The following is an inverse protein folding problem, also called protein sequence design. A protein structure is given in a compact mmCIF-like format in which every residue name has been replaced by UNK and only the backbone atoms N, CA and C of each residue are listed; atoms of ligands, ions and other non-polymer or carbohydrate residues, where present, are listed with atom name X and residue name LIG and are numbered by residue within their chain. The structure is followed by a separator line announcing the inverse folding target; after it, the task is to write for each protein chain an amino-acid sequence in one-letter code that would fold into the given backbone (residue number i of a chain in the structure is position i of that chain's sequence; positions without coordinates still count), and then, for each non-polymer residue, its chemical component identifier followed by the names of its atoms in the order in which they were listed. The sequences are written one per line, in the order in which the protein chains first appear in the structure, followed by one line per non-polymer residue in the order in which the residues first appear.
data_IF_823831065144
#
_entry.id   IF_823831065144
#
_cell.length_a   1.000
_cell.length_b   1.000
_cell.length_c   1.000
_cell.angle_alpha   90.00
_cell.angle_beta   90.00
_cell.angle_gamma   90.00
#
_symmetry.space_group_name_H-M   'P 1'
#
loop_
_entity.id
_entity.type
_entity.pdbx_description
1 polymer ?
#
# COMPACT_ATOMS: atom_id res chain seq x y z
N UNK A 1 12.49 0.85 2.26
CA UNK A 1 12.70 -0.43 1.27
C UNK A 1 11.13 -1.15 1.52
N UNK A 2 10.11 -1.16 0.95
CA UNK A 2 9.19 -2.00 1.13
C UNK A 2 9.72 -3.92 0.92
N UNK A 3 9.08 -4.01 1.94
CA UNK A 3 8.87 -5.97 1.55
C UNK A 3 7.79 -6.06 1.91
N UNK A 4 7.04 -6.93 0.85
CA UNK A 4 5.64 -7.56 0.81
C UNK A 4 4.88 -8.74 0.65
N UNK A 5 4.13 -9.21 0.90
CA UNK A 5 4.02 -10.33 0.47
C UNK A 5 3.41 -10.20 -0.92
N UNK A 6 3.85 -11.41 -1.79
CA UNK A 6 2.66 -11.47 -3.22
C UNK A 6 1.38 -11.54 -3.28
N UNK A 7 0.80 -12.34 -2.09
CA UNK A 7 -0.96 -12.55 -2.26
C UNK A 7 -1.67 -11.09 -1.88
N UNK A 8 -0.58 -10.13 -0.95
CA UNK A 8 -0.95 -8.28 -0.57
C UNK A 8 -0.82 -7.64 -2.39
N UNK A 9 0.03 -8.26 -2.67
CA UNK A 9 0.41 -7.40 -4.12
C UNK A 9 -0.67 -7.91 -5.21
N UNK A 10 -0.90 -8.82 -5.42
CA UNK A 10 -2.07 -9.38 -6.17
C UNK A 10 -3.32 -9.09 -5.78
N UNK A 11 -3.53 -8.88 -4.43
CA UNK A 11 -5.01 -8.03 -4.25
C UNK A 11 -4.83 -6.67 -4.61
N UNK A 12 -3.91 -5.87 -4.22
CA UNK A 12 -4.09 -4.61 -4.22
C UNK A 12 -4.11 -4.71 -6.05
N UNK A 13 -3.29 -5.38 -7.32
CA UNK A 13 -3.66 -5.61 -8.35
C UNK A 13 -4.78 -5.57 -8.54
N UNK A 14 -5.39 -6.87 -7.90
CA UNK A 14 -7.01 -7.41 -8.25
C UNK A 14 -8.05 -6.01 -8.54
N UNK A 15 -8.03 -5.19 -7.20
CA UNK A 15 -8.63 -4.59 -7.04
C UNK A 15 -8.79 -3.38 -8.01
N UNK A 16 -7.23 -2.91 -8.06
CA UNK A 16 -6.97 -1.80 -9.06
C UNK A 16 -7.49 -1.86 -10.62
N UNK A 17 -7.66 -3.77 -10.95
CA UNK A 17 -8.22 -3.55 -12.22
C UNK A 17 -9.55 -4.01 -12.29
N UNK A 18 -10.28 -4.30 -11.09
CA UNK A 18 -11.99 -4.57 -10.85
C UNK A 18 -12.63 -2.67 -10.70
N UNK A 19 -11.71 -1.95 -10.07
CA UNK A 19 -12.60 -0.77 -9.95
C UNK A 19 -12.33 0.34 -11.30
N UNK A 20 -11.18 -0.46 -12.22
CA UNK A 20 -10.56 0.40 -13.68
C UNK A 20 -11.91 0.49 -14.00
N UNK A 21 -12.38 2.09 -14.57
CA UNK A 21 -11.29 3.20 -14.93
C UNK A 21 -11.51 4.16 -13.79
N UNK A 22 -12.36 3.40 -12.62
CA UNK A 22 -11.80 4.45 -11.62
C UNK A 22 -10.29 4.28 -10.73
N UNK A 23 -9.78 5.18 -10.21
CA UNK A 23 -8.29 4.75 -9.22
C UNK A 23 -9.39 4.25 -8.04
N UNK A 24 -8.58 2.78 -7.82
CA UNK A 24 -8.85 1.70 -6.34
C UNK A 24 -7.57 2.64 -5.61
N UNK A 25 -8.13 2.24 -4.09
CA UNK A 25 -7.33 2.67 -2.99
C UNK A 25 -7.52 2.05 -2.00
N UNK A 26 -7.00 2.00 -0.99
CA UNK A 26 -6.76 1.57 0.36
C UNK A 26 -5.68 1.36 1.09
N UNK A 27 -5.97 0.08 2.30
CA UNK A 27 -4.56 0.43 3.07
C UNK A 27 -4.31 -1.21 3.12
N UNK A 28 -2.95 -1.22 4.00
CA UNK A 28 -2.34 -2.55 3.97
C UNK A 28 -2.34 -2.39 5.46
N UNK A 29 -2.96 -3.17 6.56
CA UNK A 29 -2.28 -2.68 8.15
C UNK A 29 -1.22 -3.68 8.41
N UNK A 30 -0.69 -3.27 9.39
CA UNK A 30 0.28 -4.24 9.82
C UNK A 30 0.30 -3.58 11.53
N UNK A 31 0.63 -4.61 12.52
CA UNK A 31 1.49 -4.44 13.66
C UNK A 31 1.72 -2.96 13.94
N UNK A 32 1.50 -2.35 15.06
CA UNK A 32 2.37 -1.30 16.05
C UNK A 32 3.63 -1.72 16.23
N UNK A 33 4.51 -0.63 15.78
CA UNK A 33 6.19 -0.82 15.82
C UNK A 33 6.64 -1.55 14.85
N UNK A 34 5.60 -2.31 13.97
CA UNK A 34 6.09 -3.07 12.70
C UNK A 34 5.65 -2.40 11.46
N UNK A 35 7.03 -3.03 10.77
CA UNK A 35 7.10 -2.40 8.87
C UNK A 35 5.94 -3.23 8.51
N UNK A 36 5.58 -4.05 8.84
CA UNK A 36 5.50 -5.22 7.88
C UNK A 36 3.85 -5.49 7.90
N UNK A 37 3.12 -5.16 6.29
CA UNK A 37 1.66 -5.44 5.78
C UNK A 37 1.72 -6.63 6.02
N UNK A 38 0.35 -6.65 6.55
CA UNK A 38 -0.44 -8.00 6.59
C UNK A 38 -1.89 -8.44 6.27
N UNK A 39 -2.85 -6.87 6.73
CA UNK A 39 -3.95 -7.31 6.50
C UNK A 39 -4.67 -6.20 5.11
N UNK A 40 -5.24 -6.97 4.15
CA UNK A 40 -5.36 -5.96 3.07
C UNK A 40 -7.07 -5.61 3.46
N UNK A 41 -6.98 -3.95 3.03
CA UNK A 41 -8.18 -3.63 3.73
C UNK A 41 -8.43 -2.62 2.40
N UNK A 42 -9.25 -3.34 1.16
CA UNK A 42 -9.77 -2.03 -0.13
C UNK A 42 -10.70 -1.24 0.36
N UNK A 43 -10.68 0.58 -0.03
CA UNK A 43 -11.53 1.28 0.55
C UNK A 43 -12.29 1.41 -0.74
N UNK A 44 -13.56 2.09 -0.78
CA UNK A 44 -13.95 2.83 -1.88
C UNK A 44 -13.44 4.51 -2.06
N UNK A 45 -13.10 4.67 -3.15
CA UNK A 45 -12.85 5.50 -3.96
C UNK A 45 -14.30 6.55 -3.82
N UNK A 46 -14.91 7.51 -2.71
CA UNK A 46 -15.90 8.12 -2.73
C UNK A 46 -15.74 9.23 -3.91
N UNK A 47 -14.75 9.71 -4.45
CA UNK A 47 -14.90 10.53 -5.68
C UNK A 47 -15.18 10.04 -6.87
N UNK A 48 -15.14 8.27 -6.95
CA UNK A 48 -15.61 8.10 -8.25
C UNK A 48 -15.13 8.56 -9.36
N UNK A 49 -13.60 8.46 -9.23
CA UNK A 49 -12.47 9.68 -9.98
C UNK A 49 -11.55 8.76 -11.13
N UNK A 50 -11.45 8.93 -12.68
CA UNK A 50 -10.12 7.94 -12.96
C UNK A 50 -8.44 8.89 -12.38
N UNK A 51 -8.77 10.11 -11.81
CA UNK A 51 -7.66 10.51 -11.94
C UNK A 51 -7.19 11.02 -10.36
N UNK A 52 -8.30 10.49 -9.05
CA UNK A 52 -8.32 10.97 -7.74
C UNK A 52 -8.88 10.15 -7.27
N UNK A 53 -8.53 10.04 -5.55
CA UNK A 53 -9.11 9.05 -5.18
C UNK A 53 -9.62 10.09 -3.50
N UNK A 54 -10.38 9.33 -2.98
CA UNK A 54 -10.80 10.16 -1.46
C UNK A 54 -11.76 9.19 -0.89
N UNK A 55 -11.11 9.66 0.01
CA UNK A 55 -11.58 8.13 1.32
C UNK A 55 -12.97 9.30 1.87
N UNK A 56 -14.16 8.27 2.09
CA UNK A 56 -15.29 8.82 2.93
C UNK A 56 -14.94 9.14 4.45
N UNK A 57 -15.20 10.05 5.16
CA UNK A 57 -14.56 10.62 6.27
C UNK A 57 -15.40 9.19 7.27
N UNK A 58 -16.35 8.84 7.28
CA UNK A 58 -16.86 7.93 7.87
C UNK A 58 -16.31 6.60 7.82
N UNK A 59 -15.74 5.89 6.87
CA UNK A 59 -14.99 4.85 6.25
C UNK A 59 -13.78 5.31 7.11
N UNK A 60 -13.30 5.98 6.82
CA UNK A 60 -11.73 6.82 7.61
C UNK A 60 -12.09 6.34 8.82
N UNK A 61 -12.80 6.89 9.77
CA UNK A 61 -13.11 6.81 11.27
C UNK A 61 -13.10 5.56 11.43
N UNK A 62 -14.04 4.79 10.90
CA UNK A 62 -14.36 3.44 10.83
C UNK A 62 -13.12 2.39 10.69
N UNK A 63 -12.46 2.71 10.03
CA UNK A 63 -11.06 2.07 9.61
C UNK A 63 -9.88 2.30 11.03
N UNK A 64 -9.24 3.22 11.13
CA UNK A 64 -8.75 3.67 12.44
C UNK A 64 -9.16 3.04 13.68
N UNK A 65 -10.42 3.42 13.95
CA UNK A 65 -11.26 2.42 14.75
C UNK A 65 -10.78 1.26 15.75
N UNK A 66 -10.99 0.34 13.91
CA UNK A 66 -10.76 -0.77 13.75
C UNK A 66 -9.38 -1.39 13.92
N UNK A 67 -8.06 -0.79 13.19
CA UNK A 67 -7.05 -1.02 13.31
C UNK A 67 -6.52 -0.32 15.00
N UNK A 68 -6.78 0.41 15.67
CA UNK A 68 -6.90 0.62 16.66
C UNK A 68 -6.80 -0.31 18.01
N UNK A 69 -8.58 -1.10 17.62
CA UNK A 69 -8.50 -2.41 18.55
C UNK A 69 -7.95 -3.57 18.23
N UNK A 70 -7.20 -3.35 17.13
CA UNK A 70 -6.23 -4.81 16.27
C UNK A 70 -4.47 -4.24 16.81
N UNK A 71 -4.09 -3.04 17.38
CA UNK A 71 -2.91 -3.00 17.77
C UNK A 71 -1.98 -2.71 16.37
N UNK A 72 -2.69 -2.15 14.87
CA UNK A 72 -2.57 -2.50 13.71
C UNK A 72 -2.48 -0.81 13.72
N UNK A 73 -1.33 -0.29 12.53
CA UNK A 73 -1.51 0.69 12.01
C UNK A 73 -1.06 0.75 10.28
N UNK A 74 -1.62 1.66 9.69
CA UNK A 74 -1.55 1.79 8.13
C UNK A 74 0.04 2.03 7.73
N UNK A 75 0.51 0.83 7.28
CA UNK A 75 1.56 0.60 6.68
C UNK A 75 1.79 0.64 5.24
N UNK A 76 0.67 0.23 4.50
CA UNK A 76 0.97 0.73 2.70
C UNK A 76 -0.17 1.23 2.94
N UNK A 77 -0.63 2.58 2.69
CA UNK A 77 -1.62 2.97 1.54
C UNK A 77 -1.41 3.04 0.14
N UNK A 78 -2.22 2.46 -0.80
CA UNK A 78 -1.86 2.74 -2.01
C UNK A 78 -2.88 3.09 -2.52
N UNK A 79 -2.95 3.55 -3.92
CA UNK A 79 -3.98 3.87 -5.02
C UNK A 79 -3.54 2.98 -6.41
N UNK A 80 -4.39 3.16 -7.37
CA UNK A 80 -4.18 3.10 -8.54
C UNK A 80 -4.07 4.26 -9.46
N UNK A 81 -3.33 3.97 -10.57
CA UNK A 81 -3.17 5.05 -11.50
C UNK A 81 -4.03 4.66 -12.85
N UNK A 82 -5.21 4.78 -13.71
CA UNK A 82 -5.79 4.42 -14.43
C UNK A 82 -5.33 4.39 -16.53
N UNK A 83 -4.20 5.93 -16.23
CA UNK A 83 -3.77 6.45 -17.75
C UNK A 83 -2.13 6.50 -17.28
N UNK A 84 -1.93 6.86 -16.09
CA UNK A 84 -0.32 6.97 -16.27
C UNK A 84 0.56 6.16 -15.43
N UNK A 85 1.41 6.23 -15.64
CA UNK A 85 2.80 5.45 -14.51
C UNK A 85 2.55 5.38 -13.14
N UNK A 86 2.81 4.52 -12.17
CA UNK A 86 3.17 4.75 -11.02
C UNK A 86 3.82 5.38 -10.47
N UNK A 87 3.38 6.83 -10.36
CA UNK A 87 4.35 7.86 -9.88
C UNK A 87 3.65 8.82 -9.26
N UNK A 88 3.86 9.04 -8.31
CA UNK A 88 2.79 9.97 -7.25
C UNK A 88 2.72 11.37 -8.11
N UNK A 89 1.58 11.92 -8.03
CA UNK A 89 1.53 13.71 -8.31
C UNK A 89 1.66 14.56 -7.77
N UNK A 90 1.71 15.89 -7.43
CA UNK A 90 1.75 16.59 -6.86
C UNK A 90 0.23 17.01 -5.92
N UNK A 91 -0.44 16.10 -6.42
CA UNK A 91 -2.32 16.63 -5.46
C UNK A 91 -1.63 15.30 -4.43
N UNK A 92 -1.16 13.91 -5.04
CA UNK A 92 -0.82 13.00 -3.79
C UNK A 92 -0.35 13.35 -2.78
N UNK A 93 1.08 13.63 -3.08
CA UNK A 93 2.11 14.59 -2.22
C UNK A 93 1.59 14.91 -1.46
N UNK A 94 0.17 16.41 -1.52
CA UNK A 94 -0.17 17.46 -0.72
C UNK A 94 -1.15 16.52 0.73
N UNK A 95 -1.38 15.31 0.25
CA UNK A 95 -2.59 14.49 0.73
C UNK A 95 -1.63 13.66 1.89
N UNK A 96 -0.88 13.47 1.32
CA UNK A 96 -0.36 12.27 1.95
C UNK A 96 0.14 12.87 3.48
N UNK A 97 -0.75 12.01 4.27
CA UNK A 97 -0.48 12.56 5.72
C UNK A 97 -0.17 11.68 6.57
N UNK A 98 0.56 10.10 6.50
CA UNK A 98 1.24 9.40 7.26
C UNK A 98 2.39 9.01 6.86
N UNK A 99 3.58 9.75 7.71
CA UNK A 99 5.22 9.83 7.19
C UNK A 99 5.48 8.49 7.36
N UNK A 100 4.96 7.48 8.30
CA UNK A 100 5.66 6.46 7.94
C UNK A 100 5.15 5.33 7.24
N UNK A 101 4.04 5.56 6.73
CA UNK A 101 3.06 4.80 5.61
C UNK A 101 4.72 4.68 4.43
N UNK A 102 4.34 3.15 3.55
CA UNK A 102 4.22 3.19 2.38
C UNK A 102 3.75 3.90 1.17
N UNK A 103 3.62 4.73 0.37
CA UNK A 103 2.47 4.95 -0.73
C UNK A 103 2.48 4.32 -1.71
N UNK A 104 2.20 3.25 -2.12
CA UNK A 104 2.18 2.34 -3.13
C UNK A 104 1.08 2.60 -4.04
N UNK A 105 1.60 2.79 -5.28
CA UNK A 105 0.92 3.09 -6.77
C UNK A 105 1.03 2.25 -7.51
N UNK A 106 -0.53 1.67 -8.23
CA UNK A 106 -0.36 0.53 -9.40
C UNK A 106 -0.87 1.20 -10.34
N UNK A 107 0.38 1.09 -11.40
CA UNK A 107 -0.35 1.32 -12.58
C UNK A 107 -1.51 0.16 -13.07
N UNK A 108 -2.72 0.50 -13.82
CA UNK A 108 -3.29 -0.19 -14.80
C UNK A 108 -3.43 0.09 -16.45
N UNK A 109 -2.07 1.26 -16.63
CA UNK A 109 -2.58 1.70 -17.47
C UNK A 109 -2.76 0.90 -19.19
N UNK A 110 -1.66 0.10 -18.73
CA UNK A 110 -1.74 -1.56 -19.51
C UNK A 110 -2.57 -2.61 -19.40
N UNK A 111 -3.60 -3.22 -20.17
CA UNK A 111 -4.52 -4.13 -19.74
C UNK A 111 -3.99 -5.34 -19.68
N UNK A 112 -3.18 -6.09 -19.36
CA UNK A 112 -2.01 -7.38 -19.28
C UNK A 112 -1.20 -6.72 -18.27
N UNK A 113 -0.25 -6.26 -18.64
CA UNK A 113 0.68 -5.55 -17.69
C UNK A 113 0.66 -4.74 -16.44
N UNK A 114 0.95 -5.26 -14.95
CA UNK A 114 0.81 -3.93 -14.02
C UNK A 114 1.94 -3.19 -13.53
N UNK A 115 2.70 -1.91 -13.42
CA UNK A 115 3.26 -1.41 -12.47
C UNK A 115 2.98 -0.68 -10.84
N UNK A 116 4.08 -1.51 -10.24
CA UNK A 116 4.20 -1.50 -8.92
C UNK A 116 5.44 -0.97 -8.16
N UNK A 117 5.19 0.46 -7.38
CA UNK A 117 6.11 0.77 -7.35
C UNK A 117 6.04 1.66 -6.09
N UNK A 118 6.75 2.17 -5.29
CA UNK A 118 6.29 2.43 -3.70
C UNK A 118 7.83 3.93 -3.48
N UNK A 119 6.79 4.72 -2.20
CA UNK A 119 7.45 5.79 -2.32
C UNK A 119 7.57 6.14 -0.54
N UNK A 120 8.32 6.71 -0.11
CA UNK A 120 8.04 7.95 1.13
C UNK A 120 7.83 9.49 0.70
N UNK A 121 6.62 9.58 1.28
CA UNK A 121 5.97 11.19 1.13
C UNK A 121 6.40 12.13 2.75
N UNK A 122 7.27 12.39 2.80
CA UNK A 122 7.16 13.71 4.11
C UNK A 122 7.60 15.01 3.67
N UNK A 123 6.85 15.83 4.29
CA UNK A 123 6.61 17.56 4.39
C UNK A 123 6.94 17.27 2.51
N UNK A 124 5.91 16.52 1.81
CA UNK A 124 5.50 16.69 0.54
C UNK A 124 6.96 16.44 -0.53
N UNK A 125 7.71 15.81 0.18
CA UNK A 125 9.11 15.43 -0.30
C UNK A 125 9.29 13.83 -1.07
N UNK A 126 8.65 13.62 -2.10
CA UNK A 126 8.33 12.46 -2.56
C UNK A 126 9.81 11.35 -2.79
N UNK A 127 10.37 10.67 -2.02
CA UNK A 127 11.34 9.71 -2.49
C UNK A 127 11.00 7.85 -2.62
N UNK A 128 11.27 7.70 -3.56
CA UNK A 128 11.09 6.12 -4.44
C UNK A 128 11.99 5.11 -3.51
N UNK A 129 11.74 3.92 -3.18
CA UNK A 129 12.27 2.89 -2.95
C UNK A 129 11.97 1.58 -3.16
N UNK A 130 12.51 0.54 -3.14
CA UNK A 130 12.49 -0.78 -4.08
C UNK A 130 11.32 -1.47 -3.30
N UNK A 131 10.63 -1.97 -3.79
CA UNK A 131 10.02 -3.01 -3.25
C UNK A 131 10.25 -4.56 -3.60
N UNK A 132 10.24 -5.20 -2.55
CA UNK A 132 10.74 -6.62 -2.46
C UNK A 132 8.90 -7.70 -1.75
N UNK A 133 9.44 -8.49 -3.02
CA UNK A 133 7.80 -9.25 -3.21
C UNK A 133 8.40 -10.46 -2.58
N UNK A 134 8.38 -11.09 -1.24
CA UNK A 134 8.27 -12.23 -0.33
C UNK A 134 6.97 -13.19 -0.31
N UNK A 135 6.98 -14.55 -0.56
CA UNK A 135 5.91 -15.24 -0.56
C UNK A 135 5.45 -15.72 0.70
N UNK A 136 6.15 -15.41 2.00
CA UNK A 136 5.83 -15.42 3.29
C UNK A 136 7.15 -14.56 4.31
N UNK A 137 6.98 -13.67 5.26
CA UNK A 137 7.24 -13.03 6.57
C UNK A 137 8.41 -14.40 7.23
N UNK A 138 8.21 -15.56 7.00
CA UNK A 138 8.66 -16.56 7.91
C UNK A 138 10.71 -16.65 7.47
N UNK A 139 11.03 -16.02 6.41
CA UNK A 139 12.40 -16.20 6.20
C UNK A 139 12.88 -14.68 6.18
N UNK A 140 12.33 -14.18 5.97
CA UNK A 140 13.19 -12.81 6.25
C UNK A 140 14.55 -12.61 6.97
N UNK A 141 14.65 -13.21 7.36
CA UNK A 141 15.93 -13.43 8.89
C UNK A 141 16.59 -14.99 8.36
N UNK A 142 16.92 -15.30 7.37
CA UNK A 142 18.62 -16.32 7.47
C UNK A 142 19.87 -15.43 7.79
N UNK A 143 19.75 -14.50 8.64
CA UNK A 143 21.18 -14.72 9.60
C UNK A 143 21.35 -16.07 9.97
N UNK A 144 23.45 -16.58 9.67
CA UNK A 144 23.67 -17.80 9.92
C UNK A 144 24.02 -17.70 11.46
N UNK A 145 23.13 -18.07 12.43
CA UNK A 145 22.82 -18.73 13.40
C UNK A 145 21.87 -19.61 14.37
N UNK A 146 21.77 -20.47 13.37
CA UNK A 146 21.50 -22.02 14.26
C UNK A 146 22.00 -23.18 13.99
N UNK A 147 23.34 -23.08 14.88
CA UNK A 147 23.80 -24.44 15.31
C UNK A 147 23.32 -24.74 16.35
N UNK A 148 22.61 -25.85 16.41
CA UNK A 148 21.86 -26.76 17.48
C UNK A 148 23.18 -26.67 18.68
N UNK A 149 23.22 -26.64 20.23
CA UNK A 149 24.13 -27.24 20.71
C UNK A 149 23.38 -28.48 21.31
N UNK A 150 23.85 -29.78 20.60
CA UNK A 150 24.24 -31.18 21.45
C UNK A 150 23.19 -31.10 21.99
#
# INVERSE_FOLDING_TARGET
MLTIRRDLVDAMVAHARRDHPDEACGVIAGPDGSDRPERFIPMLNAARSPTFYEFDSADLLRLYREMDANDEVPVVIYHSHTATEAYPSRTDAKIAAEPYAHYVLVSTRDSHEHELRSFRIVDGVITEEPVEVVESYRFAHTGPDDVPEL
#
